data_IF_257548511653
#
_entry.id   IF_257548511653
#
_cell.length_a   1.000
_cell.length_b   1.000
_cell.length_c   1.000
_cell.angle_alpha   90.00
_cell.angle_beta   90.00
_cell.angle_gamma   90.00
#
_symmetry.space_group_name_H-M   'P 1'
#
loop_
_entity.id
_entity.type
_entity.pdbx_description
1 polymer ?
#
# COMPACT_ATOMS: atom_id res chain seq x y z
N UNK A 1 -7.79 -12.98 -7.09
CA UNK A 1 -7.29 -13.76 -7.96
C UNK A 1 -6.15 -12.95 -8.43
N UNK A 2 -5.49 -11.91 -9.08
CA UNK A 2 -4.74 -11.31 -9.04
C UNK A 2 -3.29 -11.06 -8.12
N UNK A 3 -3.64 -11.20 -6.70
CA UNK A 3 -3.01 -10.82 -5.85
C UNK A 3 -1.81 -11.75 -5.57
N UNK A 4 -2.05 -12.95 -5.35
CA UNK A 4 -1.60 -14.03 -4.75
C UNK A 4 0.23 -14.43 -5.18
N UNK A 5 0.29 -14.35 -6.93
CA UNK A 5 1.45 -14.36 -7.36
C UNK A 5 2.41 -13.47 -6.64
N UNK A 6 2.07 -12.30 -6.24
CA UNK A 6 3.17 -11.19 -5.73
C UNK A 6 2.77 -11.47 -3.96
N UNK A 7 2.59 -11.47 -3.24
CA UNK A 7 2.42 -12.46 -1.73
C UNK A 7 2.92 -13.74 -1.80
N UNK A 8 2.71 -14.44 -2.52
CA UNK A 8 4.31 -15.58 -2.62
C UNK A 8 5.41 -15.43 -2.81
N UNK A 9 5.94 -14.74 -3.47
CA UNK A 9 7.10 -14.51 -3.75
C UNK A 9 7.50 -13.48 -3.06
N UNK A 10 7.14 -12.67 -2.25
CA UNK A 10 7.01 -11.93 -0.70
C UNK A 10 7.46 -12.66 0.22
N UNK A 11 6.79 -13.72 0.39
CA UNK A 11 6.88 -14.71 1.48
C UNK A 11 8.00 -15.51 1.15
N UNK A 12 8.62 -15.73 0.12
CA UNK A 12 10.00 -16.64 -0.29
C UNK A 12 11.06 -15.67 0.65
N UNK A 13 10.89 -14.84 0.28
CA UNK A 13 12.35 -14.01 0.60
C UNK A 13 12.82 -13.66 2.05
N UNK A 14 12.03 -13.72 3.20
CA UNK A 14 12.36 -13.90 4.23
C UNK A 14 12.71 -12.29 4.59
N UNK A 15 11.74 -11.18 4.53
CA UNK A 15 12.01 -9.66 4.87
C UNK A 15 12.06 -9.54 6.04
N UNK A 16 13.44 -8.91 6.32
CA UNK A 16 14.23 -8.11 7.85
C UNK A 16 13.30 -7.34 8.49
N UNK A 17 13.47 -7.19 9.57
CA UNK A 17 12.19 -6.64 10.69
C UNK A 17 12.30 -5.26 9.99
N UNK A 18 13.28 -4.64 9.85
CA UNK A 18 13.59 -3.16 9.30
C UNK A 18 12.86 -2.95 8.22
N UNK A 19 12.89 -3.80 6.98
CA UNK A 19 12.01 -3.51 6.21
C UNK A 19 10.82 -3.72 6.31
N UNK A 20 10.10 -4.78 6.96
CA UNK A 20 8.98 -4.80 6.99
C UNK A 20 8.30 -3.68 8.35
N UNK A 21 8.91 -2.68 8.82
CA UNK A 21 9.12 -1.65 9.35
C UNK A 21 8.60 -0.16 8.64
N UNK A 22 9.86 -0.19 7.77
CA UNK A 22 9.46 1.09 7.03
C UNK A 22 8.00 0.41 5.62
N UNK A 23 7.92 -0.48 5.58
CA UNK A 23 6.76 -0.44 4.58
C UNK A 23 5.29 -0.23 5.44
N UNK A 24 5.10 -0.33 6.78
CA UNK A 24 4.66 -0.04 7.93
C UNK A 24 4.15 1.07 7.24
N UNK A 25 5.23 1.87 8.23
CA UNK A 25 5.40 3.24 8.43
C UNK A 25 4.46 3.84 6.48
N UNK A 26 5.30 3.62 5.79
CA UNK A 26 4.88 3.81 4.35
C UNK A 26 3.51 4.14 3.94
N UNK A 27 3.44 2.76 4.82
CA UNK A 27 1.25 2.23 4.34
C UNK A 27 0.86 3.53 5.33
N UNK A 28 0.99 4.06 6.49
CA UNK A 28 0.33 4.48 7.34
C UNK A 28 0.23 5.73 7.11
N UNK A 29 1.26 6.61 6.56
CA UNK A 29 1.23 7.87 5.92
C UNK A 29 0.79 7.97 4.57
N UNK A 30 0.72 6.70 3.76
CA UNK A 30 -0.64 6.57 2.57
C UNK A 30 -1.98 6.96 3.14
N UNK A 31 -2.31 6.00 4.25
CA UNK A 31 -3.45 5.97 4.44
C UNK A 31 -4.06 7.33 5.07
N UNK A 32 -3.20 7.92 5.90
CA UNK A 32 -3.19 8.97 6.23
C UNK A 32 -3.35 10.25 5.71
N UNK A 33 -2.64 10.22 4.33
CA UNK A 33 -2.92 11.08 3.68
C UNK A 33 -4.26 11.06 2.59
N UNK A 34 -4.99 10.09 2.43
CA UNK A 34 -5.50 9.76 2.00
C UNK A 34 -6.87 10.26 2.29
N UNK A 35 -7.03 10.06 4.02
CA UNK A 35 -8.07 10.46 5.46
C UNK A 35 -8.03 12.14 5.34
N UNK A 36 -6.47 12.40 5.26
CA UNK A 36 -6.28 14.39 5.46
C UNK A 36 -6.89 14.76 3.85
N UNK A 37 -6.76 14.58 2.66
CA UNK A 37 -7.05 14.59 1.51
C UNK A 37 -8.38 13.94 0.95
N UNK A 38 -9.05 13.76 2.01
CA UNK A 38 -10.69 12.84 1.43
C UNK A 38 -11.80 13.84 0.40
N UNK A 39 -12.11 15.12 1.23
CA UNK A 39 -12.41 16.35 0.58
C UNK A 39 -12.23 16.45 -0.67
N UNK A 40 -10.53 16.41 -1.01
CA UNK A 40 -10.07 16.66 -2.40
C UNK A 40 -10.07 15.95 -3.37
N UNK A 41 -11.17 16.39 -4.74
CA UNK A 41 -10.95 15.27 -5.48
C UNK A 41 -9.60 14.98 -5.99
N UNK A 42 -9.20 13.58 -6.34
CA UNK A 42 -8.08 13.99 -7.56
C UNK A 42 -6.93 13.73 -6.96
N UNK A 43 -6.68 14.35 -5.37
CA UNK A 43 -5.34 14.31 -5.24
C UNK A 43 -5.26 13.93 -3.40
N UNK A 44 -4.59 12.49 -4.14
CA UNK A 44 -4.67 11.49 -3.12
C UNK A 44 -2.88 10.54 -3.33
N UNK A 45 -2.18 11.29 -2.00
CA UNK A 45 -0.63 10.94 -2.25
C UNK A 45 -0.25 9.67 -1.84
N UNK A 46 -1.33 8.49 -1.88
CA UNK A 46 -0.93 7.00 -2.45
C UNK A 46 -0.13 6.74 -3.52
N UNK A 47 -0.50 7.32 -4.59
CA UNK A 47 0.29 7.13 -6.03
C UNK A 47 1.34 7.20 -5.99
N UNK A 48 2.02 8.51 -5.17
CA UNK A 48 3.48 8.94 -5.17
C UNK A 48 3.99 8.19 -4.02
N UNK A 49 3.57 7.90 -2.84
CA UNK A 49 4.14 7.36 -2.51
C UNK A 49 4.72 5.40 -2.91
N UNK A 50 3.64 5.21 -3.37
CA UNK A 50 3.26 3.91 -4.29
C UNK A 50 4.47 3.86 -4.89
N UNK A 51 5.03 4.57 -5.77
CA UNK A 51 6.26 5.13 -6.77
C UNK A 51 7.27 5.50 -6.08
N UNK A 52 7.48 6.16 -5.00
CA UNK A 52 8.48 6.25 -4.50
C UNK A 52 9.01 4.84 -3.50
N UNK A 53 7.94 3.99 -3.10
CA UNK A 53 8.72 2.94 -2.37
C UNK A 53 9.35 1.77 -3.57
N UNK A 54 8.19 1.80 -4.76
CA UNK A 54 8.84 1.18 -5.90
C UNK A 54 10.01 1.29 -6.66
N UNK A 55 10.46 2.54 -6.48
CA UNK A 55 11.91 3.27 -6.34
C UNK A 55 13.00 2.77 -5.96
N UNK A 56 12.42 3.19 -4.73
CA UNK A 56 13.79 3.30 -3.34
C UNK A 56 13.82 1.84 -3.27
N UNK A 57 12.81 1.27 -3.00
CA UNK A 57 13.49 -0.34 -2.47
C UNK A 57 12.89 -1.78 -3.09
N UNK A 58 12.33 -1.08 -4.38
CA UNK A 58 12.08 -2.57 -5.47
C UNK A 58 10.22 -2.42 -5.87
N UNK A 59 10.29 -2.72 -7.21
CA UNK A 59 9.17 -3.32 -7.55
C UNK A 59 8.03 -4.00 -6.11
N UNK A 60 8.45 -4.69 -5.87
CA UNK A 60 8.09 -5.42 -5.20
C UNK A 60 7.10 -4.90 -3.78
N UNK A 61 8.19 -4.56 -3.00
CA UNK A 61 8.10 -3.27 -2.37
C UNK A 61 7.05 -2.17 -2.45
N UNK A 62 7.08 -1.78 -3.81
CA UNK A 62 6.00 -0.45 -4.05
C UNK A 62 4.57 -1.07 -4.33
N UNK A 63 4.50 -2.12 -5.09
CA UNK A 63 3.71 -2.88 -4.65
C UNK A 63 2.57 -3.15 -3.62
N UNK A 64 3.32 -4.01 -2.62
CA UNK A 64 3.08 -4.19 -1.25
C UNK A 64 2.49 -2.92 -0.78
N UNK A 65 3.00 -1.86 -0.52
CA UNK A 65 2.91 -0.36 0.01
C UNK A 65 1.53 -0.19 -1.14
N UNK A 66 1.17 -0.30 -2.10
CA UNK A 66 0.28 0.22 -2.47
C UNK A 66 -1.05 -0.52 -2.52
N UNK A 67 -1.12 -1.81 -2.29
CA UNK A 67 -1.86 -2.84 -1.93
C UNK A 67 -2.42 -2.44 -0.72
N UNK A 68 -1.78 -2.89 0.53
CA UNK A 68 -1.84 -2.27 1.93
C UNK A 68 -2.34 -1.10 2.22
N UNK A 69 -1.81 0.16 1.81
CA UNK A 69 -2.67 1.20 1.96
C UNK A 69 -3.67 1.41 1.24
N UNK A 70 -4.34 0.72 0.16
CA UNK A 70 -5.94 0.69 -0.25
C UNK A 70 -6.51 -0.68 0.58
N UNK A 71 -5.71 -1.61 1.32
CA UNK A 71 -6.62 -2.48 1.84
C UNK A 71 -6.59 -1.96 2.96
N UNK A 72 -5.89 -1.26 3.84
CA UNK A 72 -5.81 -0.50 4.93
C UNK A 72 -6.87 0.20 5.31
N UNK A 73 -6.72 1.70 4.27
CA UNK A 73 -7.54 2.38 4.05
C UNK A 73 -9.14 2.37 3.51
N UNK A 74 -9.33 1.14 2.99
CA UNK A 74 -10.73 0.82 2.85
C UNK A 74 -11.64 0.33 4.53
N UNK A 75 -10.81 -0.02 4.85
CA UNK A 75 -11.36 -0.05 6.45
C UNK A 75 -11.91 1.01 7.10
N UNK A 76 -11.16 1.70 6.97
CA UNK A 76 -12.16 3.13 7.15
C UNK A 76 -12.62 3.92 6.25
N UNK A 77 -12.68 4.10 5.26
CA UNK A 77 -13.95 4.14 3.82
C UNK A 77 -15.38 3.57 3.76
N UNK A 78 -14.75 2.38 4.38
CA UNK A 78 -15.99 0.93 3.77
C UNK A 78 -15.65 0.46 2.72
N UNK A 79 -15.52 -0.92 2.70
CA UNK A 79 -15.66 -1.61 1.67
C UNK A 79 -16.86 -1.40 0.27
N UNK A 80 -16.16 -1.29 -0.95
CA UNK A 80 -17.24 -1.52 -1.68
C UNK A 80 -17.01 -1.89 -3.03
N UNK A 81 -17.76 -2.81 -3.81
CA UNK A 81 -17.57 -3.65 -5.14
C UNK A 81 -16.32 -3.51 -5.75
N UNK A 82 -15.99 -2.67 -5.47
CA UNK A 82 -14.22 -1.93 -6.08
C UNK A 82 -12.98 -2.60 -5.53
N UNK A 83 -13.47 -3.01 -4.67
CA UNK A 83 -12.32 -3.22 -3.37
C UNK A 83 -12.51 -5.01 -3.30
N UNK A 84 -11.28 -5.57 -3.96
CA UNK A 84 -11.34 -6.98 -3.63
C UNK A 84 -11.27 -7.62 -2.51
N UNK A 85 -12.07 -8.44 -1.98
CA UNK A 85 -12.17 -9.09 -0.71
C UNK A 85 -11.06 -10.44 -1.27
#
# INVERSE_FOLDING_TARGET
ECMLPFFMIFEGRRPQARELVIIAVLCAIGVAGRAAFFMLPQFKPVLALTIIAGIAFGGETGFLVGAMTMLASNVLFSQGPWTPW
#
